data_IF_801734890941
#
_entry.id   IF_801734890941
#
_cell.length_a   1.000
_cell.length_b   1.000
_cell.length_c   1.000
_cell.angle_alpha   90.00
_cell.angle_beta   90.00
_cell.angle_gamma   90.00
#
_symmetry.space_group_name_H-M   'P 1'
#
loop_
_entity.id
_entity.type
_entity.pdbx_description
1 polymer ?
#
# COMPACT_ATOMS: atom_id res chain seq x y z
N UNK A 1 9.41 4.54 6.42
CA UNK A 1 8.64 4.11 7.65
C UNK A 1 7.00 3.70 7.21
N UNK A 2 7.00 2.17 7.33
CA UNK A 2 5.48 2.43 7.09
C UNK A 2 4.35 1.82 8.41
N UNK A 3 3.26 3.18 8.58
CA UNK A 3 2.68 2.58 10.11
C UNK A 3 1.13 2.19 9.17
N UNK A 4 0.10 1.34 9.72
CA UNK A 4 -0.99 1.27 9.85
C UNK A 4 -1.66 2.25 10.39
N UNK A 5 -2.83 3.06 9.11
CA UNK A 5 -4.05 3.70 10.07
C UNK A 5 -5.23 2.78 10.37
N UNK A 6 -5.43 2.84 11.66
CA UNK A 6 -6.79 2.09 11.81
C UNK A 6 -7.98 3.34 11.32
N UNK A 7 -8.86 2.17 10.40
CA UNK A 7 -9.71 2.52 9.99
C UNK A 7 -11.37 1.53 10.68
N UNK A 8 -11.96 2.44 10.45
CA UNK A 8 -13.38 1.65 10.82
C UNK A 8 -14.37 0.72 9.80
N UNK A 9 -13.50 0.32 8.70
CA UNK A 9 -13.71 -0.21 7.33
C UNK A 9 -13.19 -1.51 7.20
N UNK A 10 -13.14 -2.81 7.65
CA UNK A 10 -12.08 -3.43 7.28
C UNK A 10 -11.70 -4.09 6.03
N UNK A 11 -12.42 -3.51 5.10
CA UNK A 11 -12.39 -4.00 3.59
C UNK A 11 -11.20 -2.53 3.44
N UNK A 12 -10.76 -2.38 4.10
CA UNK A 12 -9.96 -0.71 3.69
C UNK A 12 -8.52 -1.33 4.56
N UNK A 13 -7.66 -1.06 3.71
CA UNK A 13 -6.20 -1.09 3.80
C UNK A 13 -5.57 0.28 4.01
N UNK A 14 -5.74 0.72 5.36
CA UNK A 14 -4.81 2.40 5.40
C UNK A 14 -3.27 2.23 5.98
N UNK A 15 -2.69 2.65 4.82
CA UNK A 15 -1.46 2.58 5.38
C UNK A 15 -0.92 4.08 5.32
N UNK A 16 0.21 4.61 6.21
CA UNK A 16 0.66 5.90 6.17
C UNK A 16 2.45 5.89 5.78
N UNK A 17 2.90 6.25 4.97
CA UNK A 17 4.23 6.43 4.77
C UNK A 17 5.15 7.61 4.85
N UNK A 18 5.80 7.64 5.98
CA UNK A 18 6.87 9.05 6.48
C UNK A 18 8.16 7.90 5.94
N UNK A 19 9.03 8.90 5.80
CA UNK A 19 10.16 9.40 5.25
C UNK A 19 10.49 8.86 3.86
N UNK A 20 11.67 7.81 3.39
CA UNK A 20 12.01 8.00 2.23
C UNK A 20 11.09 6.13 2.50
N UNK A 21 10.34 5.97 1.27
CA UNK A 21 9.93 4.21 1.21
C UNK A 21 10.54 3.25 0.43
N UNK A 22 11.22 2.32 1.18
CA UNK A 22 11.95 1.36 0.13
C UNK A 22 11.64 0.20 -0.21
N UNK A 23 12.24 -0.62 -1.02
CA UNK A 23 11.71 -2.10 -1.87
C UNK A 23 11.10 -2.97 -0.70
N UNK A 24 12.12 -3.13 0.51
CA UNK A 24 11.93 -3.69 1.13
C UNK A 24 10.74 -3.65 2.17
N UNK A 25 10.20 -2.14 2.23
CA UNK A 25 9.13 -1.57 3.18
C UNK A 25 7.86 -2.71 2.10
N UNK A 26 7.99 -2.06 1.11
CA UNK A 26 6.95 -2.81 -0.19
C UNK A 26 6.88 -4.41 -0.27
N UNK A 27 8.27 -4.94 -0.48
CA UNK A 27 8.31 -6.43 -0.12
C UNK A 27 7.63 -7.21 1.01
N UNK A 28 7.97 -6.48 2.48
CA UNK A 28 8.06 -7.44 3.35
C UNK A 28 6.55 -6.58 4.69
N UNK A 29 5.82 -5.69 4.43
CA UNK A 29 4.81 -4.69 4.69
C UNK A 29 3.83 -4.97 3.94
N UNK A 30 4.11 -4.09 2.71
CA UNK A 30 3.00 -3.32 1.83
C UNK A 30 2.13 -4.97 1.28
N UNK A 31 2.76 -5.77 0.48
CA UNK A 31 2.21 -6.50 -0.56
C UNK A 31 1.77 -8.01 0.75
N UNK A 32 2.96 -7.98 1.68
CA UNK A 32 2.09 -9.17 2.81
C UNK A 32 0.55 -8.71 3.33
N UNK A 33 0.74 -7.43 3.83
CA UNK A 33 -0.77 -7.13 4.34
C UNK A 33 -1.82 -6.73 2.64
N UNK A 34 -1.42 -6.57 1.45
CA UNK A 34 -2.21 -6.39 0.40
C UNK A 34 -3.10 -8.17 0.09
N UNK A 35 -2.37 -9.03 0.16
CA UNK A 35 -2.23 -10.16 0.31
C UNK A 35 -3.24 -10.82 1.29
N UNK A 36 -2.87 -10.65 2.39
CA UNK A 36 -3.77 -10.93 3.77
C UNK A 36 -5.02 -10.49 3.94
N UNK A 37 -5.05 -9.01 3.15
CA UNK A 37 -6.36 -8.47 2.92
C UNK A 37 -7.18 -9.50 1.68
N UNK A 38 -6.91 -9.75 0.76
CA UNK A 38 -7.45 -10.06 -0.12
C UNK A 38 -8.06 -11.58 0.28
N UNK A 39 -6.74 -12.18 1.02
CA UNK A 39 -7.42 -13.95 1.46
C UNK A 39 -9.28 -13.58 1.59
N UNK A 40 -8.99 -12.62 2.90
CA UNK A 40 -10.64 -12.22 3.64
C UNK A 40 -11.68 -11.87 2.48
N UNK A 41 -11.20 -11.03 1.74
CA UNK A 41 -11.98 -10.28 0.91
C UNK A 41 -11.78 -10.16 -0.73
N UNK A 42 -12.90 -10.67 -1.47
CA UNK A 42 -12.35 -10.61 -2.86
C UNK A 42 -12.29 -9.51 -3.57
N UNK A 43 -12.38 -8.39 -2.60
CA UNK A 43 -11.56 -6.83 -3.16
C UNK A 43 -11.46 -6.18 -1.92
N UNK A 44 -10.58 -5.06 -2.67
CA UNK A 44 -9.88 -4.35 -1.01
C UNK A 44 -9.79 -2.78 -1.20
N UNK A 45 -9.92 -1.80 -0.73
CA UNK A 45 -9.89 -0.90 -0.73
C UNK A 45 -8.53 -0.27 -0.11
N UNK A 46 -7.45 0.65 -0.70
CA UNK A 46 -6.46 1.12 -0.56
C UNK A 46 -6.21 2.63 -0.07
N UNK A 47 -6.09 2.80 1.53
CA UNK A 47 -5.75 4.23 1.41
C UNK A 47 -4.52 4.42 1.59
N UNK A 48 -3.91 5.08 1.26
CA UNK A 48 -2.44 5.75 1.38
C UNK A 48 -1.66 6.92 1.56
N UNK A 49 -1.58 7.22 2.44
CA UNK A 49 -0.77 8.52 3.35
C UNK A 49 -0.04 8.83 3.04
N UNK A 50 0.68 10.24 2.36
CA UNK A 50 1.55 10.57 2.41
C UNK A 50 1.92 11.28 3.91
N UNK A 51 2.60 10.49 4.74
CA UNK A 51 2.79 11.73 5.84
C UNK A 51 3.66 12.91 6.36
N UNK A 52 3.69 13.99 6.79
CA UNK A 52 4.24 15.19 6.63
C UNK A 52 5.76 15.09 6.49
N UNK A 53 6.37 13.69 7.16
CA UNK A 53 7.90 13.52 6.69
C UNK A 53 8.33 12.85 5.27
N UNK A 54 7.78 12.87 4.52
CA UNK A 54 7.29 12.16 3.42
C UNK A 54 8.62 12.45 2.55
N UNK A 55 10.17 12.07 2.32
CA UNK A 55 11.10 12.40 1.75
C UNK A 55 11.30 11.66 0.32
N UNK A 56 10.46 10.74 -0.09
CA UNK A 56 10.23 9.98 -1.40
C UNK A 56 10.20 8.57 -1.30
N UNK A 57 10.49 7.79 -3.00
CA UNK A 57 10.21 6.79 -2.87
C UNK A 57 11.84 5.96 -3.73
N UNK A 58 12.37 5.08 -3.10
CA UNK A 58 13.58 4.53 -3.83
C UNK A 58 12.79 2.97 -3.91
N UNK A 59 12.29 3.07 -4.91
CA UNK A 59 11.20 1.53 -5.17
C UNK A 59 11.88 1.30 -6.33
N UNK A 60 11.80 2.06 -7.80
CA UNK A 60 11.97 2.25 -8.99
C UNK A 60 11.71 0.84 -9.28
N UNK A 61 12.58 -0.31 -8.86
CA UNK A 61 12.70 -1.53 -9.68
C UNK A 61 11.53 -2.81 -9.10
N UNK A 62 11.17 -2.70 -7.94
CA UNK A 62 10.33 -3.28 -7.28
C UNK A 62 8.85 -2.82 -7.61
N UNK A 63 8.70 -1.24 -7.52
CA UNK A 63 7.30 -0.48 -8.03
C UNK A 63 6.98 -1.46 -9.58
N UNK A 64 7.68 -1.30 -10.75
CA UNK A 64 7.49 -1.98 -11.63
C UNK A 64 7.27 -3.05 -11.66
N UNK A 65 8.25 -4.13 -11.34
CA UNK A 65 7.63 -5.59 -11.07
C UNK A 65 6.57 -5.35 -9.92
N UNK A 66 6.23 -5.26 -9.05
CA UNK A 66 5.21 -4.99 -8.51
C UNK A 66 3.99 -4.46 -8.76
N UNK A 67 3.98 -3.66 -10.08
CA UNK A 67 2.50 -2.86 -10.72
C UNK A 67 2.35 -3.66 -12.04
N UNK A 68 3.23 -5.13 -12.58
CA UNK A 68 3.67 -6.01 -13.18
C UNK A 68 2.90 -7.08 -12.42
N UNK A 69 3.38 -7.95 -11.44
CA UNK A 69 3.16 -8.42 -11.04
C UNK A 69 1.57 -8.45 -10.17
N UNK A 70 1.40 -7.49 -9.40
CA UNK A 70 0.04 -7.56 -9.75
C UNK A 70 -0.92 -7.59 -10.74
N UNK A 71 -1.10 -8.46 -11.07
CA UNK A 71 -2.17 -9.13 -11.89
C UNK A 71 -4.03 -8.78 -11.06
N UNK A 72 -3.54 -7.90 -9.86
CA UNK A 72 -4.83 -7.69 -8.99
C UNK A 72 -5.16 -6.06 -8.99
N UNK A 73 -4.91 -5.68 -9.90
CA UNK A 73 -5.46 -4.26 -10.54
C UNK A 73 -6.87 -4.40 -10.06
N UNK A 74 -7.26 -5.46 -10.83
CA UNK A 74 -9.24 -5.51 -10.27
C UNK A 74 -9.55 -6.13 -9.50
N UNK A 75 -8.42 -6.26 -8.24
CA UNK A 75 -8.80 -6.65 -6.97
C UNK A 75 -8.78 -5.61 -6.29
N UNK A 76 -8.40 -4.28 -6.42
CA UNK A 76 -8.44 -2.99 -5.64
C UNK A 76 -10.33 -2.48 -6.23
N UNK A 77 -10.96 -1.89 -5.85
CA UNK A 77 -12.30 -1.69 -5.42
C UNK A 77 -12.17 -0.16 -5.62
N UNK A 78 -11.38 0.38 -5.18
CA UNK A 78 -11.29 1.64 -5.02
C UNK A 78 -9.59 2.15 -4.25
N UNK A 79 -9.05 3.25 -4.77
CA UNK A 79 -7.43 3.81 -4.16
C UNK A 79 -7.71 5.09 -3.92
N UNK A 80 -7.57 5.62 -2.51
CA UNK A 80 -7.63 7.10 -2.22
C UNK A 80 -5.72 7.36 -1.81
N UNK A 81 -5.26 8.28 -2.41
CA UNK A 81 -4.25 8.65 -2.63
C UNK A 81 -4.49 10.34 -1.57
N UNK A 82 -3.58 10.23 -0.53
CA UNK A 82 -3.46 11.80 0.38
C UNK A 82 -1.63 11.87 0.56
N UNK A 83 -1.68 13.35 -0.09
CA UNK A 83 -0.46 13.72 -0.39
C UNK A 83 -0.62 15.19 -0.06
N UNK A 84 0.39 16.10 0.70
CA UNK A 84 0.70 17.40 0.85
C UNK A 84 0.50 17.68 -0.79
#
# INVERSE_FOLDING_TARGET
>A
MINFLSVKNDLVLALEAEGKVTGDDYRLIIIPAIDTKLQQYPKIRLLYELGSHFSGFDIRAIWEDTKLGLKHWTDFEKIALVSD
#
